data_IF_712701561488
#
_entry.id   IF_712701561488
#
_cell.length_a   1.000
_cell.length_b   1.000
_cell.length_c   1.000
_cell.angle_alpha   90.00
_cell.angle_beta   90.00
_cell.angle_gamma   90.00
#
_symmetry.space_group_name_H-M   'P 1'
#
loop_
_entity.id
_entity.type
_entity.pdbx_description
1 polymer ?
#
# COMPACT_ATOMS: atom_id res chain seq x y z
N UNK A 1 -25.12 -39.04 0.77
CA UNK A 1 -24.38 -38.11 1.08
C UNK A 1 -22.72 -37.98 1.25
N UNK A 2 -21.66 -37.33 0.12
CA UNK A 2 -21.44 -36.90 -1.07
C UNK A 2 -20.95 -37.20 -1.80
N UNK A 3 -20.88 -37.66 -3.25
CA UNK A 3 -20.27 -37.83 -4.53
C UNK A 3 -19.69 -36.98 -5.07
N UNK A 4 -18.16 -37.74 -4.88
CA UNK A 4 -16.95 -37.73 -5.93
C UNK A 4 -16.97 -38.29 -7.14
N UNK A 5 -16.95 -37.60 -7.91
CA UNK A 5 -17.60 -38.28 -9.04
C UNK A 5 -15.80 -37.84 -9.98
N UNK A 6 -14.89 -38.82 -10.33
CA UNK A 6 -14.25 -38.88 -10.48
C UNK A 6 -13.97 -40.05 -11.57
N UNK A 7 -14.79 -39.74 -12.50
CA UNK A 7 -14.98 -41.19 -13.68
C UNK A 7 -13.19 -40.84 -14.19
N UNK A 8 -12.54 -41.99 -13.96
CA UNK A 8 -11.12 -42.84 -14.43
C UNK A 8 -11.46 -42.55 -16.09
N UNK A 9 -10.72 -42.33 -16.73
CA UNK A 9 -10.34 -42.69 -18.39
C UNK A 9 -8.88 -43.21 -17.87
N UNK A 10 -8.60 -43.96 -18.71
CA UNK A 10 -7.30 -45.40 -18.71
C UNK A 10 -6.16 -44.49 -19.84
N UNK A 11 -5.01 -44.17 -19.22
CA UNK A 11 -4.03 -44.22 -20.16
C UNK A 11 -2.46 -44.94 -19.33
N UNK A 12 -2.27 -46.54 -19.92
CA UNK A 12 -1.39 -47.11 -20.11
C UNK A 12 0.19 -47.07 -19.45
N UNK A 13 0.43 -47.75 -18.57
CA UNK A 13 1.47 -47.57 -18.27
C UNK A 13 2.88 -47.56 -18.77
N UNK A 14 3.67 -47.24 -18.70
CA UNK A 14 5.16 -47.25 -18.91
C UNK A 14 6.25 -46.66 -17.87
N UNK A 15 6.41 -47.57 -16.91
CA UNK A 15 7.45 -46.92 -16.36
C UNK A 15 8.61 -46.23 -16.93
N UNK A 16 9.53 -45.31 -16.91
CA UNK A 16 11.26 -44.71 -17.50
C UNK A 16 11.10 -43.64 -16.32
N UNK A 17 12.39 -43.13 -16.15
CA UNK A 17 13.17 -42.89 -15.24
C UNK A 17 12.98 -41.05 -15.11
N UNK A 18 13.06 -40.34 -14.63
CA UNK A 18 13.63 -39.44 -13.94
C UNK A 18 13.61 -38.02 -14.87
N UNK A 19 13.20 -37.03 -14.88
CA UNK A 19 13.51 -35.38 -14.76
C UNK A 19 12.87 -34.54 -14.17
N UNK A 20 13.10 -34.47 -13.05
CA UNK A 20 12.09 -33.50 -11.95
C UNK A 20 12.72 -32.38 -12.53
N UNK A 21 12.29 -31.38 -13.68
CA UNK A 21 12.51 -30.04 -13.66
C UNK A 21 11.64 -29.23 -12.56
N UNK A 22 12.04 -29.08 -11.80
CA UNK A 22 11.78 -28.46 -10.40
C UNK A 22 12.13 -27.00 -11.09
N UNK A 23 11.14 -26.19 -11.91
CA UNK A 23 11.79 -24.66 -11.78
C UNK A 23 11.05 -24.04 -10.36
N UNK A 24 12.31 -23.78 -9.60
CA UNK A 24 11.95 -23.09 -8.37
C UNK A 24 11.62 -21.61 -8.59
N UNK A 25 10.39 -21.76 -8.33
CA UNK A 25 10.50 -19.91 -7.87
C UNK A 25 10.57 -19.47 -6.87
N UNK A 26 11.82 -19.25 -6.69
CA UNK A 26 12.14 -18.85 -5.38
C UNK A 26 11.21 -17.52 -5.29
N UNK A 27 10.30 -17.60 -4.48
CA UNK A 27 9.73 -16.28 -4.02
C UNK A 27 10.81 -14.98 -3.12
N UNK A 28 11.14 -14.66 -3.62
CA UNK A 28 11.84 -12.94 -3.18
C UNK A 28 10.88 -12.22 -2.31
N UNK A 29 10.99 -12.78 -1.15
CA UNK A 29 10.44 -12.07 0.18
C UNK A 29 10.94 -10.77 -0.18
N UNK A 30 10.15 -9.89 -0.33
CA UNK A 30 10.68 -8.72 -0.29
C UNK A 30 10.75 -8.18 1.09
N UNK A 31 12.13 -8.11 1.98
CA UNK A 31 12.24 -7.76 3.10
C UNK A 31 12.20 -6.31 3.62
N UNK A 32 10.95 -5.86 4.07
CA UNK A 32 10.23 -4.81 4.64
C UNK A 32 10.95 -4.13 5.82
N UNK A 33 12.48 -4.19 5.20
CA UNK A 33 13.55 -4.01 6.31
C UNK A 33 12.81 -2.39 7.15
N UNK A 34 11.80 -1.86 6.79
CA UNK A 34 11.22 -0.28 7.98
C UNK A 34 10.24 -0.67 8.31
N UNK A 35 9.38 -1.86 8.69
CA UNK A 35 8.19 -2.28 9.22
C UNK A 35 8.51 -1.91 10.70
N UNK A 36 9.63 -2.72 11.18
CA UNK A 36 9.32 -2.34 12.55
C UNK A 36 9.86 -0.88 13.43
N UNK A 37 10.13 0.29 12.19
CA UNK A 37 10.81 1.45 12.64
C UNK A 37 9.19 2.26 12.69
N UNK A 38 9.05 3.87 13.36
CA UNK A 38 8.06 4.37 13.35
C UNK A 38 8.49 6.02 13.20
N UNK A 39 8.22 6.92 13.00
CA UNK A 39 8.50 8.06 12.99
C UNK A 39 9.03 8.91 12.01
N UNK A 40 10.10 9.25 12.51
CA UNK A 40 11.39 9.60 11.55
C UNK A 40 12.39 8.67 11.06
N UNK A 41 12.36 7.95 11.88
CA UNK A 41 13.60 6.62 11.53
C UNK A 41 12.90 5.64 10.45
N UNK A 42 11.30 5.26 10.36
CA UNK A 42 10.90 4.58 9.11
C UNK A 42 10.53 5.61 8.18
N UNK A 43 10.46 7.28 8.44
CA UNK A 43 10.66 8.08 7.55
C UNK A 43 11.88 8.35 6.52
N UNK A 44 13.17 7.87 6.91
CA UNK A 44 14.36 7.46 6.82
C UNK A 44 14.61 6.49 5.82
N UNK A 45 14.37 5.38 6.51
CA UNK A 45 14.37 4.01 6.21
C UNK A 45 13.87 3.96 5.01
N UNK A 46 12.68 4.37 4.60
CA UNK A 46 12.50 4.43 3.54
C UNK A 46 12.21 5.34 2.28
N UNK A 47 12.87 6.62 2.78
CA UNK A 47 13.83 7.03 1.67
C UNK A 47 15.26 6.82 0.90
N UNK A 48 15.60 5.95 1.92
CA UNK A 48 16.95 5.48 1.78
C UNK A 48 16.54 4.38 0.70
N UNK A 49 15.75 3.42 1.18
CA UNK A 49 15.52 2.42 0.28
C UNK A 49 15.07 2.63 -1.15
N UNK A 50 14.00 3.97 -1.39
CA UNK A 50 13.98 4.06 -2.38
C UNK A 50 15.28 4.71 -3.47
N UNK A 51 15.68 5.47 -2.51
CA UNK A 51 17.18 5.82 -2.94
C UNK A 51 17.74 4.66 -3.62
N UNK A 52 18.34 3.87 -2.50
CA UNK A 52 18.48 2.04 -3.66
C UNK A 52 17.96 1.80 -4.91
N UNK A 53 17.26 1.80 -4.74
CA UNK A 53 15.81 1.42 -5.87
C UNK A 53 16.34 2.35 -6.96
N UNK A 54 16.26 3.89 -6.88
CA UNK A 54 16.70 4.42 -7.63
C UNK A 54 18.11 4.33 -8.29
N UNK A 55 19.11 4.33 -7.57
CA UNK A 55 20.23 3.88 -7.97
C UNK A 55 20.43 2.43 -8.77
N UNK A 56 19.75 1.38 -8.62
CA UNK A 56 19.70 0.46 -9.35
C UNK A 56 19.22 0.74 -10.66
N UNK A 57 17.96 1.36 -10.44
CA UNK A 57 17.49 1.75 -12.08
C UNK A 57 18.08 2.64 -13.09
N UNK A 58 18.78 3.17 -12.22
CA UNK A 58 20.17 4.37 -13.11
C UNK A 58 19.27 5.80 -13.11
N UNK A 59 17.87 5.89 -12.28
CA UNK A 59 17.06 7.18 -12.30
C UNK A 59 17.51 8.37 -11.74
N UNK A 60 18.54 8.95 -12.26
CA UNK A 60 19.22 9.96 -11.40
C UNK A 60 18.37 11.32 -10.83
N UNK A 61 17.28 11.41 -11.76
CA UNK A 61 16.52 12.40 -11.50
C UNK A 61 15.91 12.19 -9.92
N UNK A 62 15.42 11.29 -9.81
CA UNK A 62 14.85 10.67 -8.73
C UNK A 62 15.97 10.55 -7.56
N UNK A 63 17.04 10.08 -7.82
CA UNK A 63 18.07 9.84 -6.72
C UNK A 63 18.48 11.08 -6.37
N UNK A 64 18.88 11.85 -7.04
CA UNK A 64 19.03 13.47 -6.58
C UNK A 64 17.80 13.99 -5.91
N UNK A 65 16.57 13.84 -6.07
CA UNK A 65 15.40 14.42 -5.29
C UNK A 65 15.44 13.69 -4.00
N UNK A 66 15.66 12.49 -4.15
CA UNK A 66 15.42 11.56 -2.64
C UNK A 66 16.76 11.79 -1.61
N UNK A 67 18.49 11.85 -2.34
CA UNK A 67 19.37 12.12 -1.23
C UNK A 67 19.10 13.88 -0.87
N UNK A 68 18.23 14.62 -2.03
CA UNK A 68 17.93 15.87 -0.85
C UNK A 68 16.76 15.78 0.21
N UNK A 69 15.60 14.96 -0.27
CA UNK A 69 14.87 14.61 0.90
C UNK A 69 15.01 13.99 2.71
N UNK A 70 16.00 13.36 1.85
CA UNK A 70 16.90 12.32 3.06
C UNK A 70 17.51 13.51 4.29
N UNK A 71 18.70 14.42 3.42
CA UNK A 71 19.02 14.99 4.52
C UNK A 71 18.14 16.20 5.02
N UNK A 72 16.81 16.74 4.16
CA UNK A 72 16.17 17.26 4.83
C UNK A 72 15.31 16.52 6.39
N UNK A 73 15.03 15.65 6.09
CA UNK A 73 13.91 15.22 6.97
C UNK A 73 15.46 14.76 8.38
N UNK A 74 16.32 14.26 7.64
CA UNK A 74 17.80 14.09 8.77
C UNK A 74 18.25 15.22 9.72
N UNK A 75 17.79 16.64 8.57
CA UNK A 75 18.09 17.67 9.53
C UNK A 75 16.38 18.38 10.19
N UNK A 76 15.85 18.08 10.01
CA UNK A 76 14.32 18.92 10.05
C UNK A 76 13.71 17.73 10.70
N UNK A 77 13.07 16.47 11.05
CA UNK A 77 12.27 15.49 11.28
C UNK A 77 11.78 15.41 12.65
N UNK A 78 10.91 15.94 13.09
CA UNK A 78 10.08 15.90 14.55
C UNK A 78 9.32 15.26 14.74
N UNK A 79 9.13 14.32 15.72
CA UNK A 79 7.88 14.02 16.11
C UNK A 79 6.56 14.62 15.92
N UNK A 80 6.63 16.03 17.04
CA UNK A 80 5.97 17.09 16.42
C UNK A 80 5.03 17.41 14.60
N UNK A 81 6.32 18.00 14.24
CA UNK A 81 5.90 18.01 13.09
C UNK A 81 5.12 16.89 11.93
N UNK A 82 5.59 15.41 12.20
CA UNK A 82 5.15 14.21 11.94
C UNK A 82 3.51 14.28 12.17
N UNK A 83 3.52 14.20 13.39
CA UNK A 83 1.72 14.35 14.09
C UNK A 83 0.99 15.36 13.62
N UNK A 84 1.67 16.97 13.46
CA UNK A 84 0.80 18.00 12.69
C UNK A 84 0.32 17.57 11.08
N UNK A 85 1.00 17.13 10.58
CA UNK A 85 1.51 16.54 9.39
C UNK A 85 0.07 15.77 9.27
N UNK A 86 -0.23 14.76 9.68
CA UNK A 86 -0.86 13.40 9.87
C UNK A 86 -2.55 14.05 10.60
N UNK A 87 -2.26 15.04 11.38
CA UNK A 87 -3.91 15.73 11.67
C UNK A 87 -4.62 16.66 10.76
N UNK A 88 -3.72 17.14 10.20
CA UNK A 88 -4.05 17.83 8.49
C UNK A 88 -4.40 16.93 7.68
N UNK A 89 -3.68 15.94 7.33
CA UNK A 89 -3.73 14.91 6.36
C UNK A 89 -5.01 14.34 6.71
N UNK A 90 -5.46 13.94 8.08
CA UNK A 90 -6.90 13.20 8.37
C UNK A 90 -7.89 14.33 8.39
N UNK A 91 -7.63 15.14 8.67
CA UNK A 91 -8.57 16.79 8.37
C UNK A 91 -8.69 16.61 6.89
N UNK A 92 -7.93 16.89 5.96
CA UNK A 92 -8.36 16.34 4.63
C UNK A 92 -9.36 15.32 4.08
N UNK A 93 -8.79 14.12 4.85
CA UNK A 93 -9.60 13.15 4.23
C UNK A 93 -11.03 13.10 5.28
N UNK A 94 -11.42 13.35 6.00
CA UNK A 94 -12.60 13.50 6.24
C UNK A 94 -13.17 14.41 5.81
N UNK A 95 -12.66 15.47 4.94
CA UNK A 95 -13.42 16.74 4.38
C UNK A 95 -13.90 15.89 2.62
N UNK A 96 -12.58 15.50 2.49
CA UNK A 96 -13.00 14.70 1.33
C UNK A 96 -14.28 13.50 1.33
N UNK A 97 -14.39 13.30 2.82
CA UNK A 97 -15.65 12.22 2.51
C UNK A 97 -16.85 12.93 2.80
N UNK A 98 -17.07 13.29 3.05
CA UNK A 98 -18.24 14.60 3.60
C UNK A 98 -18.62 15.09 1.90
N UNK A 99 -17.32 15.49 1.20
CA UNK A 99 -17.58 16.11 0.22
C UNK A 99 -18.43 15.18 -0.80
N UNK A 100 -17.56 14.06 -1.13
CA UNK A 100 -17.95 12.85 -1.56
C UNK A 100 -19.41 12.12 -1.02
N UNK A 101 -20.08 12.25 -0.11
CA UNK A 101 -21.14 12.03 0.00
C UNK A 101 -21.98 12.54 0.06
N UNK A 102 -21.82 14.19 -0.34
CA UNK A 102 -22.58 14.96 -0.57
C UNK A 102 -22.96 14.81 -2.34
N UNK A 103 -21.70 14.65 -3.16
CA UNK A 103 -21.46 14.14 -4.18
C UNK A 103 -22.43 13.18 -4.92
N UNK A 104 -22.64 11.98 -3.70
CA UNK A 104 -23.08 10.69 -3.94
C UNK A 104 -24.59 11.12 -3.98
N UNK A 105 -25.64 11.85 -2.66
CA UNK A 105 -26.31 11.92 -2.94
C UNK A 105 -26.83 12.78 -3.96
N UNK A 106 -26.26 13.96 -4.67
CA UNK A 106 -26.96 14.92 -5.44
C UNK A 106 -26.90 13.23 -6.61
N UNK A 107 -25.99 12.99 -7.11
CA UNK A 107 -26.12 11.78 -8.13
C UNK A 107 -27.40 10.73 -8.10
N UNK A 108 -27.31 10.38 -6.18
CA UNK A 108 -28.69 9.56 -5.96
C UNK A 108 -30.16 10.18 -6.63
N UNK A 109 -30.10 11.39 -6.24
CA UNK A 109 -31.37 12.70 -7.08
C UNK A 109 -31.72 12.50 -8.18
N UNK A 110 -30.44 12.73 -8.67
CA UNK A 110 -30.16 12.46 -10.70
C UNK A 110 -30.40 11.27 -11.44
N UNK A 111 -30.74 10.46 -10.38
CA UNK A 111 -30.93 9.14 -11.11
C UNK A 111 -29.26 8.24 -11.98
N UNK A 112 -28.38 8.89 -11.14
CA UNK A 112 -27.11 9.14 -11.99
C UNK A 112 -25.98 7.76 -11.08
N UNK A 113 -26.58 6.70 -11.49
CA UNK A 113 -25.95 5.19 -11.36
C UNK A 113 -24.59 5.18 -11.54
N UNK A 114 -23.74 5.61 -12.31
CA UNK A 114 -22.42 4.98 -12.40
C UNK A 114 -21.51 6.46 -11.60
N UNK A 115 -21.89 7.50 -11.62
CA UNK A 115 -21.47 8.18 -10.50
C UNK A 115 -21.71 7.84 -8.97
N UNK A 116 -22.61 7.45 -8.35
CA UNK A 116 -22.79 6.69 -7.42
C UNK A 116 -22.03 5.86 -6.73
N UNK A 117 -21.76 4.79 -7.88
CA UNK A 117 -20.87 3.94 -7.65
C UNK A 117 -19.10 4.52 -7.48
N UNK A 118 -19.07 5.35 -8.50
CA UNK A 118 -17.55 5.88 -8.25
C UNK A 118 -17.48 7.07 -6.97
N UNK A 119 -18.86 7.93 -6.85
CA UNK A 119 -18.42 8.53 -5.34
C UNK A 119 -18.25 7.35 -4.32
N UNK A 120 -19.08 6.32 -4.22
CA UNK A 120 -18.54 5.37 -3.48
C UNK A 120 -17.70 4.59 -3.13
N UNK A 121 -16.90 4.38 -4.36
CA UNK A 121 -15.65 4.08 -4.51
C UNK A 121 -14.38 5.25 -4.05
N UNK A 122 -14.93 5.99 -3.98
CA UNK A 122 -13.89 6.93 -3.73
C UNK A 122 -14.00 7.37 -1.90
N UNK A 123 -15.31 7.35 -1.45
CA UNK A 123 -15.67 7.24 -0.22
C UNK A 123 -14.61 6.04 1.01
N UNK A 124 -14.96 4.87 0.28
CA UNK A 124 -14.79 3.99 0.71
C UNK A 124 -12.68 3.98 0.47
N UNK A 125 -12.33 4.36 -0.07
CA UNK A 125 -11.10 4.93 -0.26
C UNK A 125 -10.57 5.86 0.83
N UNK A 126 -10.89 7.08 0.87
CA UNK A 126 -10.19 7.85 1.89
C UNK A 126 -10.73 7.38 2.94
N UNK A 127 -11.78 6.66 3.77
CA UNK A 127 -12.50 5.73 4.53
C UNK A 127 -10.70 5.16 4.82
N UNK A 128 -10.62 4.21 4.35
CA UNK A 128 -9.50 2.68 4.51
C UNK A 128 -8.15 4.19 4.40
N UNK A 129 -7.85 5.39 3.99
CA UNK A 129 -6.73 6.30 4.03
C UNK A 129 -6.79 6.82 5.21
N UNK A 130 -7.68 6.82 5.65
CA UNK A 130 -8.58 7.81 7.45
C UNK A 130 -7.69 6.92 8.50
N UNK A 131 -8.46 5.27 7.72
CA UNK A 131 -8.28 4.26 8.97
C UNK A 131 -6.38 4.22 9.13
N UNK A 132 -5.93 4.26 8.28
CA UNK A 132 -4.36 4.05 7.98
C UNK A 132 -3.65 4.86 8.60
N UNK A 133 -3.98 6.57 8.46
CA UNK A 133 -3.15 7.90 9.17
C UNK A 133 -3.62 7.99 10.45
N UNK A 134 -4.89 7.67 10.99
CA UNK A 134 -5.64 7.26 12.61
C UNK A 134 -4.63 6.29 13.40
N UNK A 135 -4.26 4.97 12.82
CA UNK A 135 -3.13 4.38 13.21
C UNK A 135 -1.39 4.40 13.12
N UNK A 136 -1.14 5.21 12.23
CA UNK A 136 0.18 6.08 11.95
C UNK A 136 0.43 7.32 13.17
N UNK A 137 -0.57 7.63 13.47
CA UNK A 137 -0.43 8.65 14.55
C UNK A 137 -0.62 8.16 15.80
N UNK A 138 -1.92 7.11 15.94
CA UNK A 138 -1.65 6.48 17.45
C UNK A 138 -0.53 5.65 17.48
N UNK A 139 0.73 5.03 16.51
CA UNK A 139 1.49 4.73 16.44
C UNK A 139 2.81 5.26 17.71
N UNK A 140 2.50 6.59 16.42
CA UNK A 140 3.55 8.19 16.84
C UNK A 140 3.17 8.40 18.23
N UNK A 141 2.26 8.20 18.66
CA UNK A 141 1.93 9.22 19.95
C UNK A 141 1.98 7.69 21.52
N UNK A 142 2.50 6.86 20.98
CA UNK A 142 2.54 5.20 21.88
C UNK A 142 4.37 5.36 22.56
N UNK A 143 5.24 5.89 21.30
CA UNK A 143 6.59 6.45 21.65
C UNK A 143 6.73 7.38 22.22
#
# INVERSE_FOLDING_TARGET
MIKVSILSRPCSLRLSLVTLFVCGSTAVFASSACVDLIGCERKICEIERQLDDAKLHGNKKQEQGLAKALLAVQQHCTSEYLMEALLDDIKEKKQDIIDYQNDKQDAEREGKLQKVEKYQQKIERQQAELERLQQELADLSTK
#
